data_IF_044876675350
#
_entry.id   IF_044876675350
#
_cell.length_a   1.000
_cell.length_b   1.000
_cell.length_c   1.000
_cell.angle_alpha   90.00
_cell.angle_beta   90.00
_cell.angle_gamma   90.00
#
_symmetry.space_group_name_H-M   'P 1'
#
loop_
_entity.id
_entity.type
_entity.pdbx_description
1 polymer ?
#
# COMPACT_ATOMS: atom_id res chain seq x y z
N UNK A 1 -20.38 -2.20 7.35
CA UNK A 1 -19.39 -3.54 7.03
C UNK A 1 -19.04 -3.12 5.88
N UNK A 2 -17.40 -3.16 5.73
CA UNK A 2 -16.60 -3.04 4.83
C UNK A 2 -16.37 -4.68 4.32
N UNK A 3 -16.22 -4.76 2.63
CA UNK A 3 -16.34 -5.37 2.12
C UNK A 3 -15.07 -4.94 1.17
N UNK A 4 -14.73 -6.34 0.31
CA UNK A 4 -13.29 -5.78 -0.28
C UNK A 4 -13.60 -4.89 -1.45
N UNK A 5 -14.61 -5.22 -2.03
CA UNK A 5 -14.93 -4.11 -3.16
C UNK A 5 -14.73 -2.64 -2.66
N UNK A 6 -15.40 -2.29 -1.66
CA UNK A 6 -15.62 -0.51 -0.77
C UNK A 6 -14.12 -0.44 0.14
N UNK A 7 -13.23 -1.38 0.22
CA UNK A 7 -12.04 -1.08 0.22
C UNK A 7 -11.27 -0.67 -0.48
N UNK A 8 -11.36 -1.44 -1.23
CA UNK A 8 -10.78 -1.15 -2.82
C UNK A 8 -10.95 0.13 -3.39
N UNK A 9 -11.94 0.68 -3.53
CA UNK A 9 -12.97 1.83 -4.13
C UNK A 9 -12.17 2.87 -3.04
N UNK A 10 -12.15 3.01 -1.65
CA UNK A 10 -11.97 3.96 -1.42
C UNK A 10 -10.41 4.10 -0.95
N UNK A 11 -9.49 3.22 -1.27
CA UNK A 11 -7.69 3.12 -1.94
C UNK A 11 -7.52 3.59 -2.95
N UNK A 12 -8.40 2.87 -3.87
CA UNK A 12 -7.38 2.71 -5.36
C UNK A 12 -6.85 4.28 -5.89
N UNK A 13 -5.92 4.22 -5.98
CA UNK A 13 -5.28 6.09 -6.86
C UNK A 13 -4.32 6.73 -5.16
N UNK A 14 -4.65 6.22 -4.00
CA UNK A 14 -4.14 6.48 -3.45
C UNK A 14 -2.75 5.14 -2.70
N UNK A 15 -2.82 4.61 -3.56
CA UNK A 15 -1.80 3.18 -2.98
C UNK A 15 -0.68 3.45 -4.07
N UNK A 16 0.02 2.28 -4.19
CA UNK A 16 1.06 1.97 -5.27
C UNK A 16 0.60 0.99 -6.45
N UNK A 17 0.80 1.61 -7.48
CA UNK A 17 0.58 0.43 -8.61
C UNK A 17 0.84 -1.11 -8.63
N UNK A 18 -0.32 -1.89 -8.45
CA UNK A 18 0.07 -3.19 -8.38
C UNK A 18 -0.20 -3.91 -6.83
N UNK A 19 -0.65 -2.61 -6.05
CA UNK A 19 -0.76 -3.15 -4.93
C UNK A 19 -2.15 -3.60 -4.52
N UNK A 20 -3.33 -3.98 -4.10
CA UNK A 20 -4.79 -4.45 -4.34
C UNK A 20 -5.19 -4.25 -2.51
N UNK A 21 -5.64 -3.41 -2.15
CA UNK A 21 -5.95 -3.36 -0.32
C UNK A 21 -7.26 -4.73 -0.79
N UNK A 22 -7.43 -5.09 0.17
CA UNK A 22 -8.49 -5.96 0.30
C UNK A 22 -9.33 -5.89 1.81
N UNK A 23 -8.48 -5.87 3.03
CA UNK A 23 -9.27 -5.37 4.41
C UNK A 23 -8.43 -4.25 4.56
N UNK A 24 -9.59 -3.97 5.95
CA UNK A 24 -8.83 -2.99 6.70
C UNK A 24 -8.88 -3.51 8.45
N UNK A 25 -8.21 -3.80 8.94
CA UNK A 25 -8.47 -3.93 10.18
C UNK A 25 -8.48 -2.90 11.22
N UNK A 26 -9.08 -3.51 12.80
CA UNK A 26 -9.82 -2.13 13.73
C UNK A 26 -8.78 -0.89 13.91
N UNK A 27 -7.64 -0.78 13.50
CA UNK A 27 -6.85 0.12 13.96
C UNK A 27 -6.61 0.65 12.94
N UNK A 28 -7.59 0.90 11.76
CA UNK A 28 -7.15 1.40 9.73
C UNK A 28 -6.32 1.10 9.12
N UNK A 29 -5.73 -0.08 9.79
CA UNK A 29 -4.55 -0.56 8.92
C UNK A 29 -5.04 -1.21 7.17
N UNK A 30 -4.47 -0.86 6.48
CA UNK A 30 -4.16 -1.81 5.24
C UNK A 30 -3.81 -2.81 5.22
N UNK A 31 -4.37 -3.86 4.50
CA UNK A 31 -3.98 -5.23 4.41
C UNK A 31 -4.43 -5.21 3.24
N UNK A 32 -3.18 -6.07 2.29
CA UNK A 32 -3.10 -5.63 0.71
C UNK A 32 -2.39 -6.66 0.26
N UNK A 33 -2.34 -7.53 -0.71
CA UNK A 33 -2.10 -7.90 -1.96
C UNK A 33 -0.91 -7.19 -3.31
N UNK A 34 0.19 -7.55 -2.97
CA UNK A 34 1.46 -6.90 -3.74
C UNK A 34 1.62 -7.71 -4.46
N UNK A 35 1.80 -7.28 -6.31
CA UNK A 35 1.67 -8.10 -6.99
C UNK A 35 3.26 -7.59 -7.77
N UNK A 36 4.27 -6.95 -7.22
CA UNK A 36 4.82 -6.46 -7.81
C UNK A 36 5.89 -7.42 -7.98
N UNK A 37 6.84 -7.49 -8.73
CA UNK A 37 7.02 -9.05 -8.69
C UNK A 37 6.83 -10.53 -8.63
N UNK A 38 5.75 -10.56 -8.06
CA UNK A 38 4.64 -11.41 -7.77
C UNK A 38 3.83 -11.63 -8.48
N UNK A 39 3.05 -11.81 -9.60
CA UNK A 39 1.78 -11.63 -10.31
C UNK A 39 1.19 -12.81 -10.05
N UNK A 40 1.91 -14.39 -10.01
CA UNK A 40 0.33 -15.24 -9.83
C UNK A 40 0.65 -15.65 -8.59
N UNK A 41 1.64 -15.13 -7.45
CA UNK A 41 1.17 -15.48 -5.92
C UNK A 41 1.88 -14.06 -5.13
N UNK A 42 1.00 -13.04 -4.98
CA UNK A 42 1.22 -12.01 -4.43
C UNK A 42 1.45 -12.57 -2.92
N UNK A 43 2.56 -11.63 -2.80
CA UNK A 43 2.63 -11.66 -1.39
C UNK A 43 1.51 -10.71 -0.22
N UNK A 44 1.25 -11.22 0.71
CA UNK A 44 0.33 -10.12 2.21
C UNK A 44 1.36 -9.35 2.54
N UNK A 45 1.07 -7.59 2.41
CA UNK A 45 1.64 -6.53 3.13
C UNK A 45 0.14 -5.69 3.86
N UNK A 46 1.79 -5.07 4.60
CA UNK A 46 0.49 -4.69 5.97
C UNK A 46 0.53 -3.04 5.57
N UNK A 47 0.14 -1.86 5.21
CA UNK A 47 -0.02 -0.44 5.59
C UNK A 47 -0.04 -0.11 6.56
N UNK A 48 0.75 0.27 7.62
CA UNK A 48 -0.18 1.26 8.50
C UNK A 48 -0.09 3.36 8.34
N UNK A 49 -1.41 2.79 8.69
CA UNK A 49 -2.59 3.93 9.20
C UNK A 49 -1.75 5.04 9.59
N UNK A 50 -0.60 5.25 10.76
CA UNK A 50 0.02 5.77 11.45
C UNK A 50 1.35 6.25 11.19
N UNK A 51 1.88 5.66 10.14
CA UNK A 51 2.82 5.75 9.73
C UNK A 51 3.62 7.01 8.87
N UNK A 52 3.96 8.00 9.52
CA UNK A 52 4.37 9.64 8.87
C UNK A 52 5.21 9.06 7.34
N UNK A 53 5.55 9.66 6.22
CA UNK A 53 6.69 9.12 5.72
C UNK A 53 7.85 9.26 5.92
N UNK A 54 8.98 8.65 5.68
CA UNK A 54 10.46 8.99 5.40
C UNK A 54 10.62 8.97 3.79
N UNK A 55 10.00 10.12 3.25
CA UNK A 55 10.44 10.68 1.63
C UNK A 55 11.05 10.06 0.81
N UNK A 56 12.20 9.40 1.51
CA UNK A 56 13.89 9.29 0.85
C UNK A 56 13.07 7.86 0.26
N UNK A 57 12.57 6.53 1.00
CA UNK A 57 12.63 5.40 0.56
C UNK A 57 11.52 4.74 -1.08
N UNK A 58 10.61 5.78 -1.72
CA UNK A 58 10.00 5.23 -2.61
C UNK A 58 11.22 5.50 -3.82
N UNK A 59 11.22 7.16 -3.31
CA UNK A 59 12.38 7.53 -4.72
C UNK A 59 13.88 6.54 -4.87
N UNK A 60 14.05 5.85 -4.09
CA UNK A 60 15.69 4.92 -3.92
C UNK A 60 15.21 3.87 -4.19
N UNK A 61 14.26 3.59 -4.34
CA UNK A 61 13.67 2.13 -4.64
C UNK A 61 12.33 1.39 -5.14
N UNK A 62 11.88 2.57 -5.99
CA UNK A 62 10.62 2.56 -6.85
C UNK A 62 11.16 3.10 -7.69
N UNK A 63 11.81 4.44 -7.71
CA UNK A 63 12.43 4.89 -9.04
C UNK A 63 11.24 6.36 -9.54
N UNK A 64 10.26 6.37 -8.91
CA UNK A 64 9.39 7.81 -8.97
C UNK A 64 9.90 9.22 -8.43
N UNK A 65 9.34 10.33 -8.80
CA UNK A 65 9.32 11.60 -8.76
C UNK A 65 9.06 11.92 -6.98
N UNK A 66 9.21 12.61 -6.58
CA UNK A 66 9.08 13.58 -5.47
C UNK A 66 7.61 13.46 -5.19
N UNK A 67 7.09 14.40 -6.65
CA UNK A 67 5.30 14.67 -6.79
C UNK A 67 4.64 13.08 -6.49
N UNK A 68 5.01 12.41 -7.07
CA UNK A 68 4.28 10.89 -7.30
C UNK A 68 4.39 9.93 -5.95
N UNK A 69 5.67 10.51 -5.27
CA UNK A 69 5.84 9.97 -3.77
C UNK A 69 4.75 10.78 -2.57
N UNK A 70 4.25 11.90 -2.89
CA UNK A 70 3.85 12.69 -2.30
C UNK A 70 1.83 12.06 -2.29
N UNK A 71 1.91 11.28 -3.30
CA UNK A 71 0.62 10.93 -4.09
C UNK A 71 0.02 9.76 -3.43
N UNK A 72 1.01 8.93 -3.49
CA UNK A 72 0.91 7.22 -3.36
C UNK A 72 1.15 6.70 -1.90
N UNK A 73 0.92 6.81 -0.50
CA UNK A 73 0.74 8.59 -0.25
C UNK A 73 0.52 8.48 1.15
N UNK A 74 -0.12 9.55 0.92
CA UNK A 74 -0.86 10.44 2.61
C UNK A 74 -1.06 9.08 3.27
N UNK A 75 -0.70 8.84 4.53
CA UNK A 75 -0.87 8.24 5.69
C UNK A 75 -0.96 6.58 5.43
N UNK A 76 0.34 5.61 4.95
CA UNK A 76 0.52 4.53 5.12
C UNK A 76 1.97 4.28 5.00
N UNK A 77 2.75 3.25 5.57
CA UNK A 77 3.97 2.75 5.48
C UNK A 77 3.55 1.14 5.41
N UNK A 78 4.10 0.63 4.29
CA UNK A 78 4.38 -0.62 3.88
C UNK A 78 5.25 -1.30 4.38
N UNK A 79 4.75 -2.62 5.42
CA UNK A 79 6.56 -3.95 5.31
C UNK A 79 5.93 -5.04 5.07
N UNK A 80 7.05 -5.61 3.85
CA UNK A 80 7.03 -6.68 3.37
C UNK A 80 7.01 -8.39 4.82
N UNK A 81 6.58 -9.06 4.40
CA UNK A 81 7.10 -10.45 5.40
C UNK A 81 7.63 -11.35 4.30
N UNK A 82 8.57 -11.76 4.45
CA UNK A 82 9.49 -12.97 4.22
C UNK A 82 9.03 -13.81 4.72
N UNK A 83 8.28 -14.67 4.76
CA UNK A 83 7.89 -15.91 5.81
C UNK A 83 9.24 -16.99 4.95
#
# INVERSE_FOLDING_TARGET
>A
MENILKVYENYKGKIPNQVIPFAIDPSGNLICFDYKNHEENPIVIYGEHEGAWEEKVLIEGEGITTEEAEKVSEGFLFYGFNL
#
